data_IF_390778205252
#
_entry.id   IF_390778205252
#
_cell.length_a   1.000
_cell.length_b   1.000
_cell.length_c   1.000
_cell.angle_alpha   90.00
_cell.angle_beta   90.00
_cell.angle_gamma   90.00
#
_symmetry.space_group_name_H-M   'P 1'
#
loop_
_entity.id
_entity.type
_entity.pdbx_description
1 polymer ?
#
# COMPACT_ATOMS: atom_id res chain seq x y z
N UNK A 1 -9.74 9.73 7.02
CA UNK A 1 -8.58 9.28 7.11
C UNK A 1 -7.92 8.34 8.21
N UNK A 2 -7.45 7.31 7.31
CA UNK A 2 -6.81 6.40 8.70
C UNK A 2 -5.38 6.78 9.35
N UNK A 3 -5.41 7.24 10.64
CA UNK A 3 -4.20 7.56 10.92
C UNK A 3 -2.79 7.06 10.16
N UNK A 4 -1.63 8.25 10.31
CA UNK A 4 -0.78 7.29 9.91
C UNK A 4 -0.13 6.79 10.41
N UNK A 5 1.37 6.43 10.21
CA UNK A 5 1.82 5.53 11.23
C UNK A 5 1.30 4.82 12.54
N UNK A 6 1.52 4.43 13.56
CA UNK A 6 0.98 3.73 14.76
C UNK A 6 2.23 3.62 15.28
N UNK A 7 2.14 3.94 16.78
CA UNK A 7 3.07 4.03 17.75
C UNK A 7 4.18 3.28 17.60
N UNK A 8 3.91 1.62 17.24
CA UNK A 8 5.03 0.45 17.35
C UNK A 8 5.85 1.07 15.81
N UNK A 9 5.34 1.75 14.82
CA UNK A 9 6.30 1.67 13.92
C UNK A 9 6.80 2.67 13.86
N UNK A 10 6.52 4.12 14.68
CA UNK A 10 6.97 5.17 14.97
C UNK A 10 8.57 4.60 16.13
N UNK A 11 8.12 3.76 16.59
CA UNK A 11 9.48 3.75 17.88
C UNK A 11 10.06 2.63 16.77
N UNK A 12 10.24 1.92 15.77
CA UNK A 12 10.92 1.37 14.66
C UNK A 12 11.50 2.19 13.59
N UNK A 13 10.83 3.02 13.71
CA UNK A 13 11.78 4.28 12.53
C UNK A 13 12.71 5.26 13.26
N UNK A 14 12.37 5.71 14.71
CA UNK A 14 12.80 6.12 15.21
C UNK A 14 14.08 5.05 15.29
N UNK A 15 14.16 4.10 15.83
CA UNK A 15 15.20 3.05 16.08
C UNK A 15 16.35 2.83 15.15
N UNK A 16 15.56 3.09 13.77
CA UNK A 16 16.09 2.78 12.29
C UNK A 16 17.03 4.58 11.80
N UNK A 17 16.20 5.33 12.11
CA UNK A 17 16.63 6.47 11.96
C UNK A 17 16.24 7.00 10.18
N UNK A 18 14.89 6.73 10.38
CA UNK A 18 14.02 6.38 9.35
C UNK A 18 13.03 7.53 9.46
N UNK A 19 12.43 8.04 10.35
CA UNK A 19 11.32 8.94 10.66
C UNK A 19 11.34 10.15 9.58
N UNK A 20 12.42 11.18 9.42
CA UNK A 20 12.14 11.46 8.31
C UNK A 20 11.56 11.06 7.25
N UNK A 21 12.32 9.92 6.33
CA UNK A 21 11.31 9.46 5.27
C UNK A 21 9.90 8.88 5.31
N UNK A 22 9.52 8.54 6.84
CA UNK A 22 8.29 8.32 7.16
C UNK A 22 7.93 9.14 6.63
N UNK A 23 7.91 10.30 7.83
CA UNK A 23 7.12 11.23 7.51
C UNK A 23 6.90 12.20 5.91
N UNK A 24 8.00 12.01 5.20
CA UNK A 24 7.95 12.38 3.53
C UNK A 24 6.71 11.46 3.04
N UNK A 25 7.04 10.14 3.28
CA UNK A 25 5.81 9.01 2.78
C UNK A 25 4.37 9.59 2.56
N UNK A 26 4.17 9.96 4.37
CA UNK A 26 3.01 10.45 5.03
C UNK A 26 2.32 11.56 4.03
N UNK A 27 3.10 12.22 3.52
CA UNK A 27 2.64 13.51 2.81
C UNK A 27 2.11 13.06 1.17
N UNK A 28 2.56 11.72 0.89
CA UNK A 28 2.67 11.69 -0.63
C UNK A 28 1.67 10.42 -0.30
N UNK A 29 1.08 9.69 0.29
CA UNK A 29 -0.36 8.66 0.62
C UNK A 29 -1.56 9.52 0.30
N UNK A 30 -2.16 8.24 -0.53
CA UNK A 30 -3.55 8.81 -0.83
C UNK A 30 -4.33 7.84 -0.69
N UNK A 31 -5.70 7.99 -0.63
CA UNK A 31 -6.37 6.84 -0.36
C UNK A 31 -7.43 6.70 -1.84
N UNK A 32 -7.09 7.60 -2.98
CA UNK A 32 -7.81 7.49 -4.14
C UNK A 32 -6.67 7.19 -5.57
N UNK A 33 -6.71 6.84 -6.11
CA UNK A 33 -6.71 6.07 -7.44
C UNK A 33 -6.73 7.30 -8.29
N UNK A 34 -5.45 7.98 -8.82
CA UNK A 34 -5.29 9.03 -9.72
C UNK A 34 -5.46 8.19 -11.37
N UNK A 35 -5.46 8.89 -12.34
CA UNK A 35 -5.30 8.41 -13.59
C UNK A 35 -3.65 8.08 -13.47
N UNK A 36 -2.50 8.55 -13.23
CA UNK A 36 -1.14 8.20 -13.03
C UNK A 36 -1.03 6.72 -12.14
N UNK A 37 -1.65 6.27 -11.21
CA UNK A 37 -1.74 5.66 -11.01
C UNK A 37 -2.54 4.24 -11.16
N UNK A 38 -3.12 4.64 -11.96
CA UNK A 38 -4.78 3.53 -12.56
C UNK A 38 -3.45 2.92 -13.57
N UNK A 39 -2.27 3.74 -14.86
CA UNK A 39 -1.95 3.60 -15.38
C UNK A 39 -0.51 2.86 -15.40
N UNK A 40 -0.10 2.72 -13.86
CA UNK A 40 0.90 2.47 -13.38
C UNK A 40 0.69 0.61 -12.84
N UNK A 41 -0.65 1.05 -12.54
CA UNK A 41 -1.43 -0.58 -11.39
C UNK A 41 -1.65 -1.43 -12.38
N UNK A 42 -2.31 -1.13 -13.87
CA UNK A 42 -3.07 -2.22 -15.29
C UNK A 42 -2.06 -2.20 -15.69
N UNK A 43 -0.42 -1.84 -15.60
CA UNK A 43 0.51 -1.98 -16.09
C UNK A 43 1.30 -3.24 -15.91
N UNK A 44 0.95 -3.57 -14.38
CA UNK A 44 1.38 -4.81 -13.78
C UNK A 44 1.20 -5.73 -13.73
N UNK A 45 1.94 -7.26 -14.09
CA UNK A 45 1.87 -8.54 -13.75
C UNK A 45 1.81 -9.36 -12.37
N UNK A 46 2.40 -8.30 -12.15
CA UNK A 46 1.98 -9.11 -10.49
C UNK A 46 1.86 -7.92 -9.32
N UNK A 47 1.57 -8.29 -8.37
CA UNK A 47 1.70 -7.71 -6.70
C UNK A 47 1.37 -8.86 -5.75
N UNK A 48 1.82 -7.99 -4.77
CA UNK A 48 1.27 -8.35 -3.20
C UNK A 48 0.31 -7.66 -2.01
N UNK A 49 -0.60 -8.76 -1.74
CA UNK A 49 -1.49 -8.28 -0.96
C UNK A 49 -1.03 -8.64 0.40
N UNK A 50 -0.99 -7.80 1.49
CA UNK A 50 -1.03 -8.16 2.90
C UNK A 50 -2.34 -8.31 3.82
N UNK A 51 -2.49 -8.83 4.42
CA UNK A 51 -3.80 -8.89 5.65
C UNK A 51 -3.50 -9.03 7.23
N UNK A 52 -4.35 -8.98 7.98
CA UNK A 52 -3.64 -9.47 9.64
C UNK A 52 -5.30 -10.05 9.63
N UNK A 53 -5.28 -11.27 10.56
CA UNK A 53 -6.34 -11.82 11.34
C UNK A 53 -6.94 -10.95 12.20
N UNK A 54 -8.14 -11.54 13.01
CA UNK A 54 -8.54 -11.06 14.14
C UNK A 54 -7.29 -10.50 15.61
N UNK A 55 -6.85 -11.48 15.36
CA UNK A 55 -5.20 -11.61 16.16
C UNK A 55 -4.60 -10.96 16.07
N UNK A 56 -4.36 -10.56 14.38
CA UNK A 56 -3.24 -8.96 14.18
C UNK A 56 -2.00 -10.04 13.64
N UNK A 57 -2.19 -11.58 13.38
CA UNK A 57 -1.15 -12.01 12.90
C UNK A 57 -0.97 -11.59 11.30
N UNK A 58 0.09 -10.90 10.97
CA UNK A 58 0.14 -10.60 9.37
C UNK A 58 0.36 -12.01 8.50
N UNK A 59 -0.19 -12.37 7.61
CA UNK A 59 0.02 -12.55 5.85
C UNK A 59 0.51 -11.79 4.69
N UNK A 60 0.93 -12.29 3.66
CA UNK A 60 1.27 -11.76 2.50
C UNK A 60 1.60 -12.49 1.44
N UNK A 61 0.85 -12.43 0.68
CA UNK A 61 0.60 -13.42 -0.60
C UNK A 61 1.49 -12.64 -1.81
N UNK A 62 1.82 -13.34 -2.43
CA UNK A 62 2.45 -13.17 -4.52
C UNK A 62 1.30 -13.05 -5.29
N UNK A 63 1.00 -12.47 -6.01
CA UNK A 63 -0.27 -12.59 -6.98
C UNK A 63 0.09 -12.25 -7.98
N UNK A 64 0.03 -13.39 -9.30
CA UNK A 64 0.87 -12.89 -10.64
C UNK A 64 -0.18 -12.92 -11.80
N UNK A 65 0.28 -12.75 -13.00
CA UNK A 65 -1.05 -12.63 -14.28
C UNK A 65 -0.38 -11.97 -15.10
N UNK A 66 -1.08 -11.81 -16.70
CA UNK A 66 -0.85 -10.85 -17.67
C UNK A 66 -1.06 -8.92 -17.39
N UNK A 67 -0.44 -8.43 -17.90
CA UNK A 67 -0.53 -7.12 -17.51
C UNK A 67 -1.90 -6.49 -17.77
N UNK A 68 -2.60 -5.90 -16.90
CA UNK A 68 -4.22 -5.72 -16.66
C UNK A 68 -4.83 -6.90 -16.54
N UNK A 69 -4.39 -8.26 -15.51
CA UNK A 69 -5.41 -8.60 -14.67
C UNK A 69 -5.42 -8.19 -13.42
N UNK A 70 -4.83 -6.71 -13.32
CA UNK A 70 -5.69 -5.74 -11.42
C UNK A 70 -6.31 -4.62 -12.73
N UNK A 71 -7.20 -4.49 -12.39
CA UNK A 71 -8.22 -3.30 -13.08
C UNK A 71 -8.71 -2.23 -11.98
N UNK A 72 -8.18 -0.83 -12.53
CA UNK A 72 -9.36 0.04 -11.66
C UNK A 72 -10.49 0.18 -12.26
N UNK A 73 -11.51 -0.29 -11.49
CA UNK A 73 -12.79 0.31 -11.53
C UNK A 73 -12.99 1.90 -11.22
N UNK A 74 -12.99 2.11 -10.28
CA UNK A 74 -12.83 3.68 -9.68
C UNK A 74 -12.28 4.25 -9.04
N UNK A 75 -12.09 5.55 -8.60
CA UNK A 75 -11.15 5.76 -7.96
C UNK A 75 -10.81 4.97 -6.44
N UNK A 76 -11.41 4.18 -6.24
CA UNK A 76 -11.88 3.17 -4.67
C UNK A 76 -11.54 1.84 -4.72
N UNK A 77 -11.94 1.47 -6.16
CA UNK A 77 -12.47 0.07 -5.91
C UNK A 77 -11.66 -0.73 -7.56
N UNK A 78 -10.52 -2.22 -6.98
CA UNK A 78 -9.92 -3.20 -7.90
C UNK A 78 -10.52 -3.85 -7.99
N UNK A 79 -10.28 -4.65 -9.27
CA UNK A 79 -10.66 -6.05 -9.55
C UNK A 79 -9.92 -7.00 -9.94
#
# INVERSE_FOLDING_TARGET
MGQGYHAAQRAFQDRFDTRRLADRLDTATTDRVDARLKAFIEARDMFFIATADADGAPQCSYKGGAPGFVRVIDESTLA
#
